data_IF_778508809346
#
_entry.id   IF_778508809346
#
_cell.length_a   1.000
_cell.length_b   1.000
_cell.length_c   1.000
_cell.angle_alpha   90.00
_cell.angle_beta   90.00
_cell.angle_gamma   90.00
#
_symmetry.space_group_name_H-M   'P 1'
#
loop_
_entity.id
_entity.type
_entity.pdbx_description
1 polymer ?
#
# COMPACT_ATOMS: atom_id res chain seq x y z
N UNK A 1 -20.11 -18.26 -51.23
CA UNK A 1 -19.86 -18.20 -50.02
C UNK A 1 -18.47 -18.49 -49.49
N UNK A 2 -17.47 -18.00 -49.83
CA UNK A 2 -15.60 -18.67 -49.16
C UNK A 2 -15.48 -17.87 -47.84
N UNK A 3 -15.35 -18.63 -47.01
CA UNK A 3 -14.97 -17.55 -45.96
C UNK A 3 -14.67 -19.01 -44.55
N UNK A 4 -13.45 -19.61 -44.60
CA UNK A 4 -12.52 -20.36 -43.77
C UNK A 4 -12.58 -19.51 -42.20
N UNK A 5 -12.09 -20.56 -41.41
CA UNK A 5 -11.75 -20.01 -39.98
C UNK A 5 -12.49 -19.35 -39.26
N UNK A 6 -12.79 -20.24 -37.75
CA UNK A 6 -12.52 -20.26 -36.64
C UNK A 6 -12.06 -21.44 -35.77
N UNK A 7 -10.73 -21.34 -35.46
CA UNK A 7 -10.04 -22.95 -34.77
C UNK A 7 -10.84 -22.21 -33.17
N UNK A 8 -10.96 -23.69 -32.49
CA UNK A 8 -11.01 -23.58 -31.29
C UNK A 8 -9.93 -23.51 -30.63
N UNK A 9 -9.20 -22.73 -30.37
CA UNK A 9 -7.41 -22.59 -29.36
C UNK A 9 -7.51 -23.70 -28.03
N UNK A 10 -7.51 -24.55 -28.17
CA UNK A 10 -7.51 -25.57 -27.06
C UNK A 10 -6.41 -24.89 -25.96
N UNK A 11 -6.69 -24.32 -24.92
CA UNK A 11 -5.22 -24.07 -24.29
C UNK A 11 -5.08 -25.13 -23.04
N UNK A 12 -4.19 -26.35 -24.13
CA UNK A 12 -3.48 -26.76 -24.00
C UNK A 12 -1.83 -25.88 -22.53
N UNK A 13 -2.64 -26.54 -21.39
CA UNK A 13 -1.61 -26.21 -20.62
C UNK A 13 -0.33 -27.12 -20.79
N UNK A 14 0.61 -26.61 -21.29
CA UNK A 14 2.01 -27.46 -21.20
C UNK A 14 2.62 -27.43 -19.99
N UNK A 15 2.01 -28.32 -19.09
CA UNK A 15 2.84 -28.77 -17.99
C UNK A 15 4.56 -29.15 -18.56
N UNK A 16 5.24 -28.22 -18.72
CA UNK A 16 6.67 -28.18 -18.49
C UNK A 16 7.51 -28.53 -17.65
N UNK A 17 7.35 -30.04 -17.11
CA UNK A 17 8.33 -30.90 -16.69
C UNK A 17 9.36 -30.54 -16.99
N UNK A 18 10.51 -29.37 -16.43
CA UNK A 18 11.92 -29.23 -17.12
C UNK A 18 12.02 -30.47 -15.95
N UNK A 19 12.48 -31.85 -16.34
CA UNK A 19 13.11 -32.79 -15.92
C UNK A 19 14.46 -32.34 -15.47
N UNK A 20 15.12 -31.27 -15.06
CA UNK A 20 16.78 -31.19 -14.46
C UNK A 20 17.01 -32.76 -14.28
N UNK A 21 17.39 -33.32 -15.68
CA UNK A 21 18.30 -34.54 -15.10
C UNK A 21 20.27 -34.21 -14.91
N UNK A 22 19.94 -34.24 -13.78
CA UNK A 22 21.81 -34.14 -13.55
C UNK A 22 22.53 -35.29 -13.79
N UNK A 23 22.70 -35.49 -15.39
CA UNK A 23 24.01 -36.02 -15.50
C UNK A 23 25.46 -36.36 -14.84
N UNK A 24 25.24 -37.73 -13.77
CA UNK A 24 26.27 -37.92 -12.61
C UNK A 24 26.80 -38.56 -14.30
N UNK A 25 28.00 -37.95 -14.54
CA UNK A 25 29.17 -38.73 -15.04
C UNK A 25 29.96 -39.87 -13.91
N UNK A 26 29.68 -40.96 -13.20
CA UNK A 26 30.40 -41.19 -12.68
C UNK A 26 31.88 -42.05 -13.22
N UNK A 27 32.74 -41.54 -13.85
CA UNK A 27 33.84 -42.02 -13.93
C UNK A 27 34.55 -42.37 -12.88
N UNK A 28 34.47 -43.73 -12.42
CA UNK A 28 35.94 -44.17 -11.40
C UNK A 28 36.93 -44.23 -12.44
N UNK A 29 37.80 -43.31 -11.45
CA UNK A 29 39.10 -43.95 -11.72
C UNK A 29 39.79 -41.95 -11.55
N UNK A 30 39.91 -42.31 -9.96
CA UNK A 30 41.08 -41.56 -8.95
C UNK A 30 41.42 -42.62 -8.14
N UNK A 31 42.42 -42.11 -7.32
CA UNK A 31 42.98 -43.32 -6.16
C UNK A 31 41.83 -42.80 -4.85
N UNK A 32 42.13 -43.60 -4.12
CA UNK A 32 41.31 -42.88 -2.78
C UNK A 32 41.93 -42.27 -2.09
N UNK A 33 41.91 -41.26 -2.42
CA UNK A 33 42.47 -39.78 -1.95
C UNK A 33 41.57 -38.97 -0.73
N UNK A 34 42.16 -39.60 0.90
CA UNK A 34 42.01 -38.90 1.53
C UNK A 34 41.41 -37.66 1.47
N UNK A 35 40.82 -36.64 2.13
CA UNK A 35 40.58 -35.67 2.09
C UNK A 35 41.60 -34.76 2.77
N UNK A 36 42.08 -33.97 2.26
CA UNK A 36 43.73 -33.09 2.55
C UNK A 36 42.54 -32.29 4.03
N UNK A 37 43.82 -31.85 4.99
CA UNK A 37 42.82 -30.81 5.86
C UNK A 37 42.72 -29.56 4.93
N UNK A 38 43.88 -29.19 4.43
CA UNK A 38 43.87 -27.80 4.08
C UNK A 38 42.43 -27.56 2.89
N UNK A 39 42.01 -28.63 2.07
CA UNK A 39 40.92 -28.41 1.02
C UNK A 39 39.61 -28.31 2.10
N UNK A 40 39.42 -29.04 3.52
CA UNK A 40 37.91 -28.91 4.25
C UNK A 40 38.10 -27.41 5.03
N UNK A 41 39.76 -27.17 5.47
CA UNK A 41 39.44 -25.51 5.87
C UNK A 41 38.77 -24.51 4.40
N UNK A 42 39.76 -24.88 3.04
CA UNK A 42 39.46 -23.58 2.48
C UNK A 42 37.91 -23.87 1.95
N UNK A 43 37.20 -25.15 1.94
CA UNK A 43 35.61 -24.94 1.99
C UNK A 43 34.88 -24.41 2.94
N UNK A 44 35.42 -24.93 3.71
CA UNK A 44 34.45 -23.97 5.11
C UNK A 44 34.35 -22.57 5.27
N UNK A 45 35.85 -21.84 4.90
CA UNK A 45 35.97 -20.39 4.82
C UNK A 45 34.86 -20.24 3.52
N UNK A 46 35.19 -20.86 2.14
CA UNK A 46 34.22 -20.51 1.42
C UNK A 46 32.61 -20.36 1.88
N UNK A 47 32.51 -21.29 2.46
CA UNK A 47 30.96 -21.49 2.78
C UNK A 47 30.99 -20.54 3.59
N UNK A 48 31.55 -19.87 4.58
CA UNK A 48 31.52 -18.89 6.04
C UNK A 48 31.01 -17.34 4.97
N UNK A 49 32.22 -17.04 3.96
CA UNK A 49 31.82 -16.10 2.96
C UNK A 49 30.94 -16.07 2.36
N UNK A 50 30.33 -17.07 1.39
CA UNK A 50 29.41 -17.41 0.69
C UNK A 50 27.70 -16.71 1.79
N UNK A 51 27.84 -17.92 3.03
CA UNK A 51 26.95 -17.49 3.82
C UNK A 51 26.50 -16.72 4.49
N UNK A 52 27.57 -15.44 4.81
CA UNK A 52 27.45 -14.34 5.03
C UNK A 52 26.89 -13.36 4.58
N UNK A 53 27.17 -13.36 3.65
CA UNK A 53 26.83 -12.33 2.05
C UNK A 53 25.45 -12.77 2.25
N UNK A 54 24.98 -14.23 1.84
CA UNK A 54 23.40 -14.45 2.20
C UNK A 54 22.37 -14.13 2.89
N UNK A 55 23.39 -13.97 4.27
CA UNK A 55 22.07 -13.69 5.29
C UNK A 55 22.45 -11.89 5.08
N UNK A 56 23.19 -11.36 5.07
CA UNK A 56 22.98 -9.70 4.42
C UNK A 56 22.18 -9.08 3.16
N UNK A 57 22.10 -9.96 2.47
CA UNK A 57 21.31 -9.74 1.57
C UNK A 57 19.47 -10.23 1.44
N UNK A 58 19.63 -10.88 2.40
CA UNK A 58 18.45 -11.92 3.04
C UNK A 58 17.67 -10.49 4.10
N UNK A 59 18.58 -10.16 5.22
CA UNK A 59 18.44 -9.74 6.43
C UNK A 59 17.26 -7.74 6.10
N UNK A 60 18.22 -7.16 4.87
CA UNK A 60 17.64 -6.05 4.25
C UNK A 60 16.47 -5.95 3.85
N UNK A 61 16.34 -7.38 2.72
CA UNK A 61 15.10 -7.28 1.40
C UNK A 61 14.07 -7.51 2.40
N UNK A 62 13.64 -8.26 3.45
CA UNK A 62 12.77 -9.10 3.91
C UNK A 62 12.18 -7.89 4.96
N UNK A 63 12.60 -7.12 6.18
CA UNK A 63 12.89 -6.51 6.80
C UNK A 63 11.60 -5.18 6.26
N UNK A 64 12.06 -5.05 5.03
CA UNK A 64 11.59 -3.57 4.32
C UNK A 64 10.53 -4.06 3.14
N UNK A 65 10.05 -5.44 2.99
CA UNK A 65 8.62 -5.64 2.56
C UNK A 65 7.74 -5.12 3.11
N UNK A 66 7.35 -5.76 4.14
CA UNK A 66 6.41 -5.26 5.69
C UNK A 66 5.63 -4.54 5.34
N UNK A 67 6.33 -3.13 5.45
CA UNK A 67 6.62 -1.37 5.67
C UNK A 67 5.56 -0.91 4.32
N UNK A 68 5.50 -1.55 3.22
CA UNK A 68 4.67 -1.24 1.96
C UNK A 68 3.45 -1.27 1.79
N UNK A 69 3.40 -2.80 2.37
CA UNK A 69 1.88 -3.47 2.62
C UNK A 69 1.22 -2.51 4.07
N UNK A 70 1.73 -2.39 5.10
CA UNK A 70 1.04 -1.42 6.18
C UNK A 70 0.81 -0.13 5.40
N UNK A 71 1.74 0.36 4.72
CA UNK A 71 1.54 2.31 4.60
C UNK A 71 0.20 1.57 3.20
N UNK A 72 -0.15 0.79 2.67
CA UNK A 72 -0.99 0.63 1.85
C UNK A 72 -2.60 0.24 2.72
N UNK A 73 -2.39 -0.68 3.08
CA UNK A 73 -3.56 -0.84 4.19
C UNK A 73 -4.23 0.26 4.75
N UNK A 74 -3.55 1.04 5.93
CA UNK A 74 -3.80 2.58 6.40
C UNK A 74 -3.99 3.65 5.16
N UNK A 75 -3.61 3.43 4.22
CA UNK A 75 -4.14 4.74 3.29
C UNK A 75 -5.27 4.22 2.50
N UNK A 76 -5.52 2.60 2.37
CA UNK A 76 -6.41 2.39 1.93
C UNK A 76 -7.92 2.38 3.15
N UNK A 77 -7.94 2.49 4.08
CA UNK A 77 -8.71 2.50 5.35
C UNK A 77 -8.91 3.58 5.37
N UNK A 78 -8.11 4.66 5.78
CA UNK A 78 -8.61 6.18 5.05
C UNK A 78 -9.16 6.51 4.25
N UNK A 79 -8.87 6.14 3.06
CA UNK A 79 -9.64 6.22 1.88
C UNK A 79 -10.93 6.19 1.98
N UNK A 80 -11.57 5.23 2.52
CA UNK A 80 -12.61 4.56 2.82
C UNK A 80 -13.67 5.20 4.20
N UNK A 81 -12.55 5.81 4.75
CA UNK A 81 -13.27 6.33 5.95
C UNK A 81 -13.86 7.53 5.21
N UNK A 82 -12.85 8.72 4.32
CA UNK A 82 -13.54 9.75 3.34
C UNK A 82 -14.41 9.55 2.69
N UNK A 83 -14.51 8.16 1.60
CA UNK A 83 -15.51 7.96 1.24
C UNK A 83 -17.09 8.21 1.68
N UNK A 84 -17.02 7.28 2.54
CA UNK A 84 -18.06 7.26 3.53
C UNK A 84 -18.78 8.88 3.84
N UNK A 85 -17.61 9.12 4.30
CA UNK A 85 -17.84 11.13 4.53
C UNK A 85 -18.45 11.71 3.25
N UNK A 86 -17.67 11.62 2.15
CA UNK A 86 -18.44 11.97 0.45
C UNK A 86 -19.29 11.61 0.27
N UNK A 87 -19.80 10.43 0.73
CA UNK A 87 -21.26 9.84 0.68
C UNK A 87 -22.01 10.62 1.31
N UNK A 88 -21.78 10.63 2.38
CA UNK A 88 -22.76 11.34 3.38
C UNK A 88 -22.96 13.37 2.82
N UNK A 89 -21.76 13.72 2.60
CA UNK A 89 -22.07 15.15 2.48
C UNK A 89 -22.68 14.63 0.66
N UNK A 90 -22.79 14.33 0.37
CA UNK A 90 -23.33 14.57 -1.06
C UNK A 90 -25.33 14.21 -0.60
N UNK A 91 -24.91 13.09 0.14
CA UNK A 91 -26.92 12.76 0.99
C UNK A 91 -26.96 14.09 1.69
N UNK A 92 -26.69 14.65 2.51
CA UNK A 92 -26.66 15.64 3.03
C UNK A 92 -27.04 17.02 2.32
N UNK A 93 -26.41 17.48 1.15
CA UNK A 93 -26.78 18.34 0.42
C UNK A 93 -28.00 18.14 -0.62
N UNK A 94 -28.91 16.93 -0.12
CA UNK A 94 -29.99 16.50 -1.15
C UNK A 94 -31.38 16.90 0.33
N UNK A 95 -30.89 16.67 1.21
CA UNK A 95 -31.75 16.42 2.56
C UNK A 95 -32.13 17.38 3.68
N UNK A 96 -30.47 18.08 3.73
CA UNK A 96 -30.29 19.36 5.01
C UNK A 96 -30.63 20.59 4.32
N UNK A 97 -31.17 21.62 4.86
CA UNK A 97 -30.61 22.75 4.74
C UNK A 97 -29.50 23.56 5.39
N UNK A 98 -28.50 22.77 5.97
CA UNK A 98 -27.44 23.15 6.16
C UNK A 98 -26.48 22.44 6.47
N UNK A 99 -26.13 21.23 5.11
CA UNK A 99 -25.16 20.28 4.88
C UNK A 99 -23.71 19.98 5.74
N UNK A 100 -23.06 21.23 5.23
CA UNK A 100 -21.43 21.57 5.76
C UNK A 100 -21.52 21.68 7.37
N UNK A 101 -22.74 22.80 7.88
CA UNK A 101 -22.78 21.85 9.38
C UNK A 101 -23.04 20.75 10.60
N UNK A 102 -24.19 19.70 9.69
CA UNK A 102 -24.26 18.74 9.85
C UNK A 102 -23.11 17.81 9.35
N UNK A 103 -22.54 17.62 8.61
CA UNK A 103 -21.56 16.94 8.30
C UNK A 103 -20.00 17.08 8.81
N UNK A 104 -20.19 18.60 9.63
CA UNK A 104 -18.74 18.75 10.45
C UNK A 104 -19.20 18.47 12.17
N UNK A 105 -20.03 18.53 12.50
CA UNK A 105 -20.80 17.66 13.70
C UNK A 105 -20.52 16.27 13.76
N UNK A 106 -20.91 15.78 12.59
CA UNK A 106 -20.76 13.98 12.84
C UNK A 106 -19.31 13.42 12.12
N UNK A 107 -18.48 14.37 12.20
CA UNK A 107 -16.67 14.24 12.05
C UNK A 107 -16.12 14.65 12.90
N UNK A 108 -16.62 15.31 13.79
CA UNK A 108 -16.43 15.52 15.19
C UNK A 108 -16.62 14.73 16.27
N UNK A 109 -18.22 14.06 16.18
CA UNK A 109 -18.69 12.80 16.90
C UNK A 109 -18.19 11.71 16.35
N UNK A 110 -17.25 11.76 15.50
CA UNK A 110 -16.29 10.48 14.91
C UNK A 110 -17.16 9.39 14.14
N UNK A 111 -18.74 9.75 13.81
CA UNK A 111 -19.48 8.80 13.43
C UNK A 111 -19.27 7.66 11.97
N UNK A 112 -17.90 8.30 11.54
CA UNK A 112 -17.42 7.41 10.28
C UNK A 112 -16.11 6.16 10.71
N UNK A 113 -15.94 6.51 11.98
CA UNK A 113 -14.97 5.69 12.18
C UNK A 113 -15.67 4.20 13.10
N UNK A 114 -14.73 3.19 12.87
CA UNK A 114 -14.40 1.70 13.03
C UNK A 114 -14.61 1.56 14.85
N UNK A 115 -15.38 0.96 15.51
CA UNK A 115 -15.07 0.41 16.98
C UNK A 115 -13.73 0.29 17.17
N UNK A 116 -12.84 -0.42 16.71
CA UNK A 116 -11.63 -1.15 16.57
C UNK A 116 -10.51 -0.27 16.21
N UNK A 117 -10.81 0.87 15.13
CA UNK A 117 -9.95 1.48 14.26
C UNK A 117 -10.26 2.84 14.15
N UNK A 118 -10.43 3.73 15.48
CA UNK A 118 -11.01 4.96 15.16
C UNK A 118 -9.59 6.29 14.52
N UNK A 119 -10.06 6.93 13.84
CA UNK A 119 -9.05 8.00 13.16
C UNK A 119 -9.21 9.32 13.86
N UNK A 120 -8.35 10.11 13.80
CA UNK A 120 -8.21 11.38 14.77
C UNK A 120 -8.64 12.91 13.26
N UNK A 121 -9.40 13.36 13.95
CA UNK A 121 -10.05 14.70 13.13
C UNK A 121 -8.74 15.52 13.66
N UNK A 122 -7.69 16.11 12.64
CA UNK A 122 -6.61 17.06 12.94
C UNK A 122 -7.26 18.37 12.87
N UNK A 123 -8.28 18.70 11.21
CA UNK A 123 -8.63 19.65 11.00
C UNK A 123 -9.94 19.95 10.68
N UNK A 124 -11.02 20.45 10.75
CA UNK A 124 -12.13 20.55 10.93
C UNK A 124 -12.70 21.84 10.49
N UNK A 125 -12.17 22.64 10.03
CA UNK A 125 -12.62 24.13 9.91
C UNK A 125 -13.30 24.57 8.80
N UNK A 126 -14.17 25.36 8.99
CA UNK A 126 -14.80 26.45 7.88
C UNK A 126 -13.75 27.25 7.70
N UNK A 127 -13.94 27.46 5.90
CA UNK A 127 -12.85 28.21 5.41
C UNK A 127 -13.34 29.28 4.48
N UNK A 128 -13.04 30.42 4.11
CA UNK A 128 -13.61 31.32 3.34
C UNK A 128 -12.01 32.24 2.59
N UNK A 129 -12.26 32.41 1.23
CA UNK A 129 -10.85 33.22 0.31
C UNK A 129 -11.49 35.01 0.30
N UNK A 130 -10.76 35.53 1.24
CA UNK A 130 -10.96 36.85 1.19
C UNK A 130 -9.45 37.41 0.66
N UNK A 131 -10.05 38.54 -0.01
CA UNK A 131 -8.92 39.61 -0.45
C UNK A 131 -8.13 40.23 0.30
N UNK A 132 -7.16 39.85 0.69
CA UNK A 132 -6.27 40.89 1.62
C UNK A 132 -5.27 41.46 0.45
N UNK A 133 -5.24 42.66 0.19
CA UNK A 133 -4.21 43.95 -0.81
C UNK A 133 -3.93 42.78 -1.84
N UNK A 134 -4.75 42.34 -2.58
CA UNK A 134 -4.41 42.28 -3.83
C UNK A 134 -4.51 40.41 -3.79
N UNK A 135 -4.24 39.79 -2.72
CA UNK A 135 -4.01 38.37 -2.59
C UNK A 135 -5.11 37.67 -2.28
N UNK A 136 -5.58 36.52 -2.80
CA UNK A 136 -6.36 35.60 -2.43
C UNK A 136 -5.82 34.46 -0.64
N UNK A 137 -6.33 35.43 0.53
CA UNK A 137 -5.72 34.77 1.93
C UNK A 137 -6.89 33.73 1.98
N UNK A 138 -6.67 32.26 2.57
CA UNK A 138 -7.30 31.44 3.45
C UNK A 138 -7.50 31.88 4.37
N UNK A 139 -8.87 32.31 5.49
CA UNK A 139 -9.06 32.56 6.47
C UNK A 139 -10.56 32.07 7.43
N UNK A 140 -9.78 31.23 8.55
CA UNK A 140 -11.49 30.86 9.26
C UNK A 140 -12.05 31.19 9.19
N UNK A 141 -13.16 30.97 9.08
CA UNK A 141 -14.76 31.52 9.13
C UNK A 141 -15.57 30.33 9.38
N UNK A 142 -16.30 30.68 10.90
CA UNK A 142 -17.59 29.52 10.71
C UNK A 142 -18.65 29.66 10.40
N UNK A 143 -18.78 30.14 8.77
CA UNK A 143 -20.04 30.85 8.41
C UNK A 143 -19.15 30.58 6.99
N UNK A 144 -17.60 30.34 6.55
CA UNK A 144 -17.16 29.81 5.24
C UNK A 144 -17.66 29.32 4.73
N UNK A 145 -18.00 29.12 3.58
CA UNK A 145 -18.61 28.09 2.10
C UNK A 145 -17.91 27.27 2.00
N UNK A 146 -16.64 26.94 2.65
CA UNK A 146 -15.92 25.45 2.47
C UNK A 146 -15.28 24.67 3.38
N UNK A 147 -15.53 23.89 3.98
CA UNK A 147 -15.11 22.85 5.21
C UNK A 147 -13.69 21.84 4.50
N UNK A 148 -13.03 22.69 5.16
CA UNK A 148 -11.62 21.80 5.38
C UNK A 148 -11.68 20.78 6.44
N UNK A 149 -11.62 19.32 5.70
CA UNK A 149 -11.57 17.86 6.30
C UNK A 149 -9.85 17.58 6.35
N UNK A 150 -9.38 17.10 7.78
CA UNK A 150 -7.96 16.70 7.74
C UNK A 150 -8.09 15.76 8.68
N UNK A 151 -8.11 14.63 8.26
CA UNK A 151 -7.82 13.46 8.86
C UNK A 151 -6.62 12.42 9.11
N UNK A 152 -6.30 11.94 10.37
CA UNK A 152 -4.96 11.14 10.58
C UNK A 152 -5.58 9.56 10.94
N UNK A 153 -4.62 8.79 10.32
CA UNK A 153 -5.19 7.71 10.80
C UNK A 153 -3.14 6.86 10.81
N UNK A 154 -2.72 6.32 12.13
CA UNK A 154 -1.11 5.93 11.97
C UNK A 154 -0.45 6.82 11.06
N UNK A 155 -0.33 8.12 11.23
CA UNK A 155 0.71 8.94 10.68
C UNK A 155 0.24 9.46 9.28
N UNK A 156 -0.65 8.95 8.75
CA UNK A 156 -1.10 9.50 7.16
C UNK A 156 -2.39 10.47 7.56
N UNK A 157 -2.17 11.18 7.04
CA UNK A 157 -2.78 12.22 6.79
C UNK A 157 -3.88 12.74 5.24
N UNK A 158 -4.89 12.74 5.51
CA UNK A 158 -5.81 12.94 4.02
C UNK A 158 -6.82 14.12 4.42
N UNK A 159 -6.87 14.92 3.61
CA UNK A 159 -7.13 16.61 3.67
C UNK A 159 -8.36 16.46 2.20
N UNK A 160 -9.68 16.91 2.50
CA UNK A 160 -10.36 16.76 1.50
C UNK A 160 -10.95 18.33 1.42
N UNK A 161 -11.88 18.86 0.96
CA UNK A 161 -12.42 20.54 1.15
C UNK A 161 -13.58 19.94 0.20
N UNK A 162 -14.66 20.54 0.73
CA UNK A 162 -15.94 20.19 0.44
C UNK A 162 -16.49 21.84 0.54
N UNK A 163 -17.37 22.18 -0.88
CA UNK A 163 -17.89 23.49 -0.71
C UNK A 163 -19.17 23.20 -0.58
N UNK A 164 -20.38 24.19 -0.36
CA UNK A 164 -21.41 24.53 -0.73
C UNK A 164 -21.99 24.60 -2.15
#
# INVERSE_FOLDING_TARGET
MKGDVFEAGEVACVNRRQAFRFSCNTDKSGPADGFTLIEVIIALVLVAILGTFLVLFMSGTVTRSVEPVLQTQCGCYLHGIMENITVDYNTLMLTDETPIATLSDRIDDGDYADEDHSYTVVINDRINFVDQDGEMVEQSDSSGDVLKVTIEYRGQRLTSLFTE
#
